data_IF_477811240370
#
_entry.id   IF_477811240370
#
_cell.length_a   1.000
_cell.length_b   1.000
_cell.length_c   1.000
_cell.angle_alpha   90.00
_cell.angle_beta   90.00
_cell.angle_gamma   90.00
#
_symmetry.space_group_name_H-M   'P 1'
#
loop_
_entity.id
_entity.type
_entity.pdbx_description
1 polymer ?
#
# COMPACT_ATOMS: atom_id res chain seq x y z
N UNK A 1 -8.54 14.97 11.60
CA UNK A 1 -7.81 14.52 10.84
C UNK A 1 -6.30 14.29 11.71
N UNK A 2 -6.17 12.53 11.80
CA UNK A 2 -4.81 11.95 12.56
C UNK A 2 -3.58 12.30 11.27
N UNK A 3 -3.10 13.78 11.18
CA UNK A 3 -1.71 13.71 10.06
C UNK A 3 -0.49 14.00 11.41
N UNK A 4 0.85 13.58 11.02
CA UNK A 4 1.66 13.88 11.63
C UNK A 4 2.56 15.34 11.12
N UNK A 5 2.60 16.38 12.31
CA UNK A 5 2.60 17.95 12.29
C UNK A 5 4.63 17.55 11.45
N UNK A 6 4.70 16.50 11.37
CA UNK A 6 6.38 16.38 11.16
C UNK A 6 6.29 15.49 10.32
N UNK A 7 7.60 15.31 10.13
CA UNK A 7 8.44 13.49 9.57
C UNK A 7 9.08 12.81 10.52
N UNK A 8 8.94 12.16 11.15
CA UNK A 8 9.70 11.48 12.04
C UNK A 8 10.40 10.22 11.74
N UNK A 9 11.76 11.18 11.74
CA UNK A 9 12.73 9.77 11.20
C UNK A 9 13.35 9.50 12.21
N UNK A 10 13.62 7.86 12.12
CA UNK A 10 14.54 6.83 13.11
C UNK A 10 15.36 6.21 12.82
N UNK A 11 16.20 6.24 13.15
CA UNK A 11 17.30 5.29 12.32
C UNK A 11 17.64 4.23 13.08
N UNK A 12 17.77 3.11 13.05
CA UNK A 12 18.43 2.09 13.92
C UNK A 12 19.25 0.78 13.21
N UNK A 13 20.59 0.84 14.39
CA UNK A 13 21.30 -0.42 13.60
C UNK A 13 21.09 -1.60 14.33
N UNK A 14 21.03 -2.69 13.21
CA UNK A 14 20.87 -3.78 13.67
C UNK A 14 21.44 -4.68 12.88
N UNK A 15 21.53 -6.44 12.98
CA UNK A 15 22.63 -7.35 12.59
C UNK A 15 21.79 -7.92 11.41
N UNK A 16 22.27 -6.77 10.51
CA UNK A 16 21.52 -7.09 8.70
C UNK A 16 22.59 -6.66 7.97
N UNK A 17 22.71 -7.52 6.50
CA UNK A 17 23.38 -7.14 5.45
C UNK A 17 23.60 -6.03 4.91
N UNK A 18 21.63 -6.01 4.54
CA UNK A 18 21.10 -4.91 3.62
C UNK A 18 20.78 -3.86 4.36
N UNK A 19 20.40 -2.56 4.05
CA UNK A 19 19.43 -1.53 4.57
C UNK A 19 18.47 -1.37 3.90
N UNK A 20 17.74 -1.03 4.75
CA UNK A 20 16.08 -1.02 4.89
C UNK A 20 15.26 0.27 5.28
N UNK A 21 14.43 0.74 4.02
CA UNK A 21 13.31 1.57 4.57
C UNK A 21 11.90 1.81 4.71
N UNK A 22 11.45 1.86 5.93
CA UNK A 22 10.39 1.40 5.75
C UNK A 22 9.46 3.48 6.02
N UNK A 23 8.68 3.68 5.43
CA UNK A 23 7.41 5.12 5.08
C UNK A 23 6.13 4.54 5.47
N UNK A 24 5.87 5.04 6.53
CA UNK A 24 4.61 4.96 7.25
C UNK A 24 3.46 6.34 6.96
N UNK A 25 2.49 6.34 6.52
CA UNK A 25 1.38 7.42 6.83
C UNK A 25 0.08 6.45 7.55
N UNK A 26 -0.55 7.67 8.07
CA UNK A 26 -1.62 7.05 8.66
C UNK A 26 -2.91 7.14 7.40
N UNK A 27 -4.11 6.20 7.59
CA UNK A 27 -4.57 6.07 6.48
C UNK A 27 -6.34 5.46 7.27
N UNK A 28 -6.91 5.51 5.88
CA UNK A 28 -8.41 5.12 6.64
C UNK A 28 -8.72 3.80 6.95
N UNK A 29 -9.76 3.86 8.00
CA UNK A 29 -10.08 2.99 9.05
C UNK A 29 -10.60 1.66 7.79
N UNK A 30 -10.77 0.57 8.59
CA UNK A 30 -11.48 -0.48 7.70
C UNK A 30 -12.85 -0.25 7.47
N UNK A 31 -13.44 -0.68 6.21
CA UNK A 31 -14.60 -0.38 5.56
C UNK A 31 -14.69 1.34 5.23
N UNK A 32 -13.76 2.15 5.88
CA UNK A 32 -14.08 3.68 5.11
C UNK A 32 -14.19 3.44 3.96
N UNK A 33 -13.84 5.28 3.53
CA UNK A 33 -14.75 5.90 2.33
C UNK A 33 -13.39 5.52 1.16
N UNK A 34 -12.06 5.47 2.10
CA UNK A 34 -11.12 5.42 0.92
C UNK A 34 -10.25 4.20 1.43
N UNK A 35 -10.68 3.39 1.79
CA UNK A 35 -9.96 1.73 1.62
C UNK A 35 -9.74 0.96 0.80
N UNK A 36 -10.77 0.98 0.07
CA UNK A 36 -10.88 0.11 -1.19
C UNK A 36 -9.98 0.93 -2.21
N UNK A 37 -9.89 2.27 -2.12
CA UNK A 37 -8.83 3.04 -2.85
C UNK A 37 -7.76 3.08 -2.50
N UNK A 38 -7.23 2.83 -1.16
CA UNK A 38 -6.04 2.57 -0.75
C UNK A 38 -5.23 1.16 -1.00
N UNK A 39 -6.49 -0.11 -1.14
CA UNK A 39 -6.02 -1.49 -1.46
C UNK A 39 -5.56 -1.43 -2.94
N UNK A 40 -6.57 -0.64 -3.60
CA UNK A 40 -6.36 -0.79 -5.06
C UNK A 40 -5.23 0.39 -5.70
N UNK A 41 -4.90 1.07 -4.92
CA UNK A 41 -3.32 1.79 -5.03
C UNK A 41 -1.85 0.92 -4.54
N UNK A 42 -2.63 0.21 -3.65
CA UNK A 42 -1.52 -0.94 -3.25
C UNK A 42 -1.44 -1.53 -4.50
N UNK A 43 -2.23 -2.39 -4.86
CA UNK A 43 -1.58 -3.19 -6.21
C UNK A 43 -1.36 -2.77 -7.49
N UNK A 44 -1.85 -1.45 -7.57
CA UNK A 44 -1.16 -0.49 -8.85
C UNK A 44 0.34 -0.53 -8.38
N UNK A 45 1.35 0.05 -7.36
CA UNK A 45 2.17 0.06 -7.05
C UNK A 45 2.87 -0.87 -6.80
N UNK A 46 2.51 -2.25 -6.41
CA UNK A 46 2.88 -3.51 -5.67
C UNK A 46 2.86 -4.63 -6.29
N UNK A 47 1.54 -4.43 -6.49
CA UNK A 47 0.72 -6.05 -6.92
C UNK A 47 1.16 -6.46 -7.88
N UNK A 48 2.39 -6.59 -8.87
CA UNK A 48 2.93 -7.08 -9.89
C UNK A 48 4.35 -6.83 -10.43
N UNK A 49 5.19 -7.89 -11.12
CA UNK A 49 6.21 -7.13 -12.08
C UNK A 49 5.99 -5.83 -12.51
N UNK A 50 5.26 -5.87 -12.89
CA UNK A 50 4.82 -4.71 -14.22
C UNK A 50 4.63 -3.44 -12.93
N UNK A 51 3.67 -3.37 -12.21
CA UNK A 51 3.50 -2.47 -11.12
C UNK A 51 4.52 -1.33 -10.96
N UNK A 52 3.96 -0.23 -10.46
CA UNK A 52 5.37 1.09 -11.22
C UNK A 52 5.99 1.11 -10.05
N UNK A 53 6.33 0.99 -8.81
CA UNK A 53 7.50 1.06 -8.13
C UNK A 53 8.42 -0.01 -8.26
N UNK A 54 7.60 -1.92 -8.23
CA UNK A 54 8.56 -2.81 -8.63
C UNK A 54 9.04 -2.76 -9.87
N UNK A 55 8.79 -2.16 -10.74
CA UNK A 55 8.90 -1.80 -12.08
C UNK A 55 10.27 -0.86 -12.56
N UNK A 56 10.05 0.41 -11.66
CA UNK A 56 10.87 1.28 -11.61
C UNK A 56 12.13 1.06 -11.20
N UNK A 57 12.05 0.43 -9.35
CA UNK A 57 13.15 0.52 -8.47
C UNK A 57 13.75 -0.86 -8.82
N UNK A 58 12.99 -1.76 -9.32
CA UNK A 58 13.96 -3.40 -8.79
C UNK A 58 14.24 -3.63 -10.39
N UNK A 59 13.51 -3.60 -11.33
CA UNK A 59 14.01 -3.74 -12.38
C UNK A 59 14.81 -2.99 -13.57
N UNK A 60 14.14 -1.66 -13.58
CA UNK A 60 14.63 -0.73 -14.60
C UNK A 60 15.72 0.41 -13.63
N UNK A 61 15.33 0.95 -12.56
CA UNK A 61 17.10 1.71 -12.06
C UNK A 61 17.79 0.24 -11.14
N UNK A 62 17.37 -0.71 -11.07
CA UNK A 62 18.12 -1.92 -10.02
C UNK A 62 18.64 -1.21 -9.02
N UNK A 63 17.75 -0.20 -8.24
CA UNK A 63 18.35 0.92 -6.74
C UNK A 63 17.95 -0.55 -5.93
N UNK A 64 16.69 -0.96 -5.71
CA UNK A 64 16.01 -1.94 -4.40
C UNK A 64 16.65 -3.74 -4.99
N UNK A 65 16.55 -4.54 -3.66
CA UNK A 65 16.07 -5.70 -4.04
C UNK A 65 14.68 -6.18 -3.75
N UNK A 66 14.29 -5.20 -3.56
CA UNK A 66 12.87 -6.07 -3.30
C UNK A 66 12.00 -4.68 -2.56
N UNK A 67 10.68 -4.14 -2.91
CA UNK A 67 10.07 -2.82 -2.36
C UNK A 67 8.53 -3.65 -2.60
N UNK A 68 8.35 -3.33 -1.38
CA UNK A 68 6.42 -4.10 -0.91
C UNK A 68 5.74 -2.71 -0.74
N UNK A 69 4.53 -2.87 -0.47
CA UNK A 69 3.64 -1.65 0.33
C UNK A 69 2.52 -2.76 0.71
N UNK A 70 1.41 -1.92 1.97
CA UNK A 70 0.39 -2.56 2.74
C UNK A 70 -0.46 -0.90 2.73
N UNK A 71 -1.95 -1.65 2.74
CA UNK A 71 -2.85 -0.52 3.61
C UNK A 71 -3.43 -1.27 4.33
N UNK A 72 -2.99 -1.20 5.96
CA UNK A 72 -3.24 -2.21 6.82
C UNK A 72 -4.45 -1.31 7.92
N UNK A 73 -5.90 -1.61 7.70
CA UNK A 73 -7.05 -1.12 8.11
C UNK A 73 -7.41 -1.29 9.39
N UNK A 74 -7.56 -0.88 9.97
CA UNK A 74 -8.78 -1.00 11.54
C UNK A 74 -10.22 -0.50 11.99
N UNK A 75 -10.05 -0.92 12.89
CA UNK A 75 -11.59 -0.17 12.67
C UNK A 75 -11.22 1.16 13.54
N UNK A 76 -10.30 1.91 14.35
CA UNK A 76 -10.23 2.52 14.44
C UNK A 76 -9.35 3.69 13.76
N UNK A 77 -8.80 3.31 12.97
CA UNK A 77 -7.25 3.85 12.19
C UNK A 77 -6.85 3.31 11.04
N UNK A 78 -6.19 3.77 9.86
CA UNK A 78 -5.27 2.52 9.42
C UNK A 78 -3.87 3.14 9.42
N UNK A 79 -2.92 2.64 8.64
CA UNK A 79 -1.45 2.83 7.86
C UNK A 79 -1.08 2.34 6.66
N UNK A 80 -1.18 3.19 5.90
CA UNK A 80 -0.68 3.13 4.27
C UNK A 80 1.36 3.12 4.70
N UNK A 81 2.02 1.72 3.99
CA UNK A 81 3.35 1.66 4.42
C UNK A 81 3.47 1.35 3.13
N UNK A 82 4.95 1.83 2.80
CA UNK A 82 5.72 1.42 2.23
C UNK A 82 7.18 0.72 2.38
N UNK A 83 8.06 -0.52 1.93
CA UNK A 83 8.68 -0.62 2.58
C UNK A 83 10.09 -1.48 1.14
N UNK A 84 11.05 -0.99 1.68
CA UNK A 84 12.09 -0.98 0.65
C UNK A 84 13.62 -1.12 0.75
N UNK A 85 13.74 -2.45 0.16
CA UNK A 85 15.35 -3.35 0.75
C UNK A 85 16.49 -2.40 -0.05
N UNK A 86 17.59 -1.59 -0.02
CA UNK A 86 18.45 -1.75 -0.87
C UNK A 86 19.37 -2.40 -1.31
N UNK A 87 19.63 -2.10 -2.64
CA UNK A 87 21.06 -3.23 -2.76
C UNK A 87 22.69 -2.57 -2.15
N UNK A 88 23.80 -3.34 -2.26
CA UNK A 88 24.65 -3.08 -1.71
C UNK A 88 25.04 -1.39 -2.04
N UNK A 89 25.41 -0.91 -1.61
CA UNK A 89 26.16 0.82 -1.48
C UNK A 89 24.99 1.42 -2.40
N UNK A 90 24.06 1.35 -2.39
CA UNK A 90 22.63 1.88 -2.53
C UNK A 90 22.21 2.71 -1.50
N UNK A 91 22.05 4.51 -1.38
CA UNK A 91 21.28 5.03 0.06
C UNK A 91 19.85 4.95 -0.31
N UNK A 92 19.43 4.81 0.97
CA UNK A 92 17.85 4.90 1.78
C UNK A 92 17.16 6.33 0.77
N UNK A 93 18.12 7.13 1.29
CA UNK A 93 17.38 8.75 0.52
C UNK A 93 17.20 8.68 -1.12
N UNK A 94 18.35 7.52 -2.04
CA UNK A 94 18.37 7.65 -3.15
C UNK A 94 16.73 6.56 -3.46
N UNK A 95 16.59 5.79 -2.69
CA UNK A 95 15.22 4.57 -2.32
C UNK A 95 13.93 5.95 -2.27
N UNK A 96 13.87 6.50 -1.37
CA UNK A 96 13.25 7.33 -1.00
C UNK A 96 12.74 8.34 -2.29
N UNK A 97 13.82 8.98 -2.65
CA UNK A 97 13.61 9.86 -3.56
C UNK A 97 12.84 9.18 -4.80
N UNK A 98 13.14 8.35 -5.18
CA UNK A 98 12.68 7.42 -6.48
C UNK A 98 11.12 7.39 -5.91
N UNK A 99 10.69 6.54 -4.88
CA UNK A 99 9.05 6.20 -4.47
C UNK A 99 8.51 7.42 -4.62
N UNK A 100 8.99 8.76 -4.30
CA UNK A 100 8.00 9.82 -4.23
C UNK A 100 8.24 10.45 -5.70
N UNK A 101 9.00 9.84 -6.69
CA UNK A 101 9.11 10.34 -7.83
C UNK A 101 7.72 9.62 -8.53
N UNK A 102 7.87 8.51 -8.08
CA UNK A 102 6.58 7.73 -8.86
C UNK A 102 5.35 8.24 -8.56
N UNK A 103 5.25 8.51 -7.24
CA UNK A 103 3.72 8.24 -6.47
C UNK A 103 3.57 10.34 -7.03
N UNK A 104 4.20 10.88 -7.37
CA UNK A 104 4.16 12.26 -7.67
C UNK A 104 3.23 12.10 -9.31
N UNK A 105 4.06 11.22 -10.19
CA UNK A 105 3.84 10.77 -11.86
C UNK A 105 2.38 10.23 -10.83
N UNK A 106 2.03 9.65 -10.32
CA UNK A 106 1.20 8.81 -10.43
C UNK A 106 -0.28 9.64 -10.10
N UNK A 107 0.36 10.65 -8.91
CA UNK A 107 -1.20 12.00 -8.49
C UNK A 107 -1.42 13.14 -9.81
N UNK A 108 -0.15 13.38 -10.25
CA UNK A 108 -0.31 14.48 -11.49
C UNK A 108 -0.89 13.98 -12.75
N UNK A 109 -0.18 12.49 -13.00
CA UNK A 109 -0.55 12.28 -14.44
C UNK A 109 -1.47 11.48 -14.35
N UNK A 110 -1.99 10.64 -13.18
CA UNK A 110 -3.12 9.93 -13.22
C UNK A 110 -2.75 8.26 -12.76
N UNK A 111 -3.22 7.66 -13.22
CA UNK A 111 -3.47 5.81 -13.40
C UNK A 111 -4.41 5.63 -15.23
N UNK A 112 -3.75 4.25 -15.28
CA UNK A 112 -4.22 3.85 -16.56
C UNK A 112 -5.81 3.25 -16.32
N UNK A 113 -5.92 2.47 -17.39
CA UNK A 113 -7.08 1.51 -17.53
C UNK A 113 -7.09 0.69 -17.32
N UNK A 114 -5.58 0.24 -17.79
CA UNK A 114 -5.33 -0.98 -17.42
C UNK A 114 -5.03 -1.52 -16.34
N UNK A 115 -4.00 -0.69 -15.60
CA UNK A 115 -3.55 -0.17 -14.43
C UNK A 115 -4.89 -0.74 -13.50
N UNK A 116 -6.25 0.07 -13.45
CA UNK A 116 -7.06 -0.11 -12.65
C UNK A 116 -7.57 -1.25 -12.82
N UNK A 117 -8.25 -1.83 -14.32
CA UNK A 117 -8.55 -2.89 -14.79
C UNK A 117 -8.02 -4.17 -14.28
N UNK A 118 -6.74 -3.96 -14.71
CA UNK A 118 -5.72 -5.18 -13.79
C UNK A 118 -6.37 -5.41 -12.45
N UNK A 119 -5.89 -4.19 -11.53
CA UNK A 119 -5.80 -4.62 -10.14
C UNK A 119 -7.50 -5.25 -9.65
N UNK A 120 -9.03 -4.28 -10.60
CA UNK A 120 -9.96 -4.80 -9.96
C UNK A 120 -10.17 -6.05 -10.22
N UNK A 121 -9.79 -6.89 -10.84
CA UNK A 121 -9.86 -8.19 -11.96
C UNK A 121 -8.64 -9.18 -10.88
N UNK A 122 -7.89 -8.90 -10.07
CA UNK A 122 -6.98 -9.38 -9.29
C UNK A 122 -7.67 -9.36 -7.96
N UNK A 123 -8.38 -8.23 -7.47
CA UNK A 123 -9.10 -8.44 -6.22
C UNK A 123 -10.35 -9.11 -6.07
N UNK A 124 -10.87 -9.15 -7.77
CA UNK A 124 -12.02 -10.34 -7.79
C UNK A 124 -11.72 -11.46 -8.22
N UNK A 125 -10.75 -11.92 -8.66
CA UNK A 125 -10.40 -13.48 -8.74
C UNK A 125 -9.85 -13.79 -6.85
N UNK A 126 -9.03 -13.04 -6.21
CA UNK A 126 -8.27 -13.05 -5.19
C UNK A 126 -9.82 -13.71 -4.35
N UNK A 127 -10.72 -13.25 -4.22
CA UNK A 127 -11.62 -13.01 -3.12
C UNK A 127 -12.88 -13.90 -3.39
N UNK A 128 -13.09 -14.52 -4.71
CA UNK A 128 -13.74 -15.57 -4.84
C UNK A 128 -12.72 -16.85 -4.94
N UNK A 129 -11.96 -16.97 -5.34
CA UNK A 129 -10.88 -18.11 -4.53
C UNK A 129 -10.81 -17.99 -3.02
N UNK A 130 -10.90 -16.92 -2.74
CA UNK A 130 -11.17 -16.67 -0.87
C UNK A 130 -11.78 -17.47 -0.20
N UNK A 131 -13.06 -17.40 -1.00
CA UNK A 131 -14.19 -17.98 -0.74
C UNK A 131 -14.56 -19.42 -0.59
N UNK A 132 -13.94 -19.73 -1.10
CA UNK A 132 -14.02 -21.23 -1.51
C UNK A 132 -13.14 -21.95 0.04
N UNK A 133 -12.55 -21.43 0.96
CA UNK A 133 -12.32 -21.79 2.54
C UNK A 133 -13.15 -21.63 3.36
N UNK A 134 -13.49 -22.41 3.78
CA UNK A 134 -14.65 -22.42 4.80
C UNK A 134 -14.53 -21.58 5.98
N UNK A 135 -13.38 -21.42 6.67
CA UNK A 135 -12.54 -21.02 7.73
C UNK A 135 -12.56 -19.51 7.29
N UNK A 136 -12.28 -19.18 5.90
CA UNK A 136 -11.65 -17.72 5.35
C UNK A 136 -13.25 -17.04 4.87
N UNK A 137 -14.34 -17.63 4.95
CA UNK A 137 -15.83 -17.41 4.84
C UNK A 137 -16.23 -17.34 5.94
N UNK A 138 -16.16 -17.58 7.16
CA UNK A 138 -16.45 -17.41 8.48
C UNK A 138 -15.92 -16.47 9.20
N UNK A 139 -14.69 -16.20 9.01
CA UNK A 139 -13.82 -14.75 9.31
C UNK A 139 -14.42 -13.73 8.96
N UNK A 140 -14.95 -13.81 7.58
CA UNK A 140 -14.89 -12.50 6.86
C UNK A 140 -16.22 -12.57 7.21
N UNK A 141 -17.53 -13.23 7.70
CA UNK A 141 -18.89 -13.00 8.13
C UNK A 141 -18.79 -12.24 9.29
N UNK A 142 -18.07 -12.86 10.45
CA UNK A 142 -17.52 -12.13 11.99
C UNK A 142 -16.96 -11.32 11.29
N UNK A 143 -16.11 -10.92 10.57
CA UNK A 143 -15.50 -9.20 10.18
C UNK A 143 -16.44 -8.37 9.86
N UNK A 144 -17.82 -8.60 9.07
CA UNK A 144 -18.57 -8.11 8.33
C UNK A 144 -19.85 -7.58 9.50
N UNK A 145 -19.95 -8.77 10.23
CA UNK A 145 -20.80 -8.48 11.63
C UNK A 145 -20.39 -7.53 12.58
N UNK A 146 -19.15 -7.51 12.62
CA UNK A 146 -18.32 -6.95 14.06
C UNK A 146 -18.78 -5.09 13.42
N UNK A 147 -18.07 -5.06 12.18
CA UNK A 147 -18.01 -3.90 11.84
C UNK A 147 -19.14 -2.65 11.07
N UNK A 148 -19.58 -4.17 10.44
CA UNK A 148 -20.74 -3.70 9.69
C UNK A 148 -22.08 -4.12 10.13
N UNK A 149 -22.32 -4.55 11.12
CA UNK A 149 -23.56 -5.31 11.63
C UNK A 149 -24.22 -6.05 10.57
N UNK A 150 -23.65 -6.29 9.65
CA UNK A 150 -24.55 -7.23 8.65
C UNK A 150 -23.63 -8.11 8.04
N UNK A 151 -23.63 -9.71 8.68
CA UNK A 151 -23.00 -10.57 8.17
C UNK A 151 -22.71 -11.48 6.43
N UNK A 152 -23.75 -10.70 6.12
CA UNK A 152 -23.49 -11.22 4.93
C UNK A 152 -23.26 -9.95 3.76
N UNK A 153 -22.52 -9.06 3.96
CA UNK A 153 -21.71 -7.99 3.11
C UNK A 153 -21.02 -8.29 2.42
N UNK A 154 -20.84 -9.43 1.52
CA UNK A 154 -20.26 -10.03 -0.01
C UNK A 154 -19.95 -9.02 -0.63
N UNK A 155 -21.65 -8.81 -1.45
CA UNK A 155 -21.89 -8.06 -2.31
C UNK A 155 -21.33 -6.13 -1.79
N UNK A 156 -21.22 -6.21 -1.18
CA UNK A 156 -20.90 -4.57 -0.65
C UNK A 156 -19.44 -4.66 -0.66
N UNK A 157 -18.73 -5.48 -0.11
CA UNK A 157 -17.18 -6.20 -0.31
C UNK A 157 -16.78 -6.21 -1.56
N UNK A 158 -17.48 -6.89 -2.19
CA UNK A 158 -16.85 -6.82 -3.55
C UNK A 158 -16.87 -5.66 -4.27
N UNK A 159 -18.41 -5.26 -4.53
CA UNK A 159 -18.67 -3.39 -4.98
C UNK A 159 -17.90 -2.45 -4.93
N UNK A 160 -17.48 -2.59 -3.33
CA UNK A 160 -16.27 -1.18 -3.33
C UNK A 160 -15.56 -1.24 -3.62
N UNK A 161 -14.73 -2.57 -4.26
CA UNK A 161 -13.45 -2.45 -5.12
C UNK A 161 -13.71 -2.42 -6.87
N UNK A 162 -14.79 -3.28 -6.99
CA UNK A 162 -15.46 -3.02 -8.36
C UNK A 162 -16.00 -1.50 -9.05
N UNK A 163 -16.94 -0.57 -8.03
CA UNK A 163 -17.09 0.55 -8.44
C UNK A 163 -16.38 1.37 -8.66
N UNK A 164 -14.97 1.34 -8.30
CA UNK A 164 -13.97 2.19 -7.52
C UNK A 164 -13.27 3.26 -9.54
N UNK A 165 -13.81 4.17 -9.30
CA UNK A 165 -13.17 5.15 -10.49
C UNK A 165 -11.62 5.80 -10.13
N UNK A 166 -11.10 5.62 -11.61
CA UNK A 166 -9.57 6.44 -11.51
C UNK A 166 -9.25 7.24 -10.74
N UNK A 167 -10.49 7.92 -10.64
CA UNK A 167 -10.03 9.72 -9.77
C UNK A 167 -10.23 9.20 -8.03
N UNK A 168 -10.56 8.43 -7.47
CA UNK A 168 -10.92 8.05 -6.56
C UNK A 168 -9.99 7.47 -5.92
N UNK A 169 -9.12 6.79 -6.57
CA UNK A 169 -7.56 5.75 -6.28
C UNK A 169 -6.53 7.22 -6.16
N UNK A 170 -6.41 8.25 -6.92
CA UNK A 170 -6.07 9.09 -7.22
C UNK A 170 -6.14 10.01 -6.13
N UNK A 171 -7.57 10.33 -6.28
CA UNK A 171 -7.61 10.97 -4.39
C UNK A 171 -7.35 10.69 -3.81
N UNK A 172 -7.47 9.39 -3.53
CA UNK A 172 -7.11 8.96 -1.99
C UNK A 172 -5.59 8.98 -1.82
N UNK A 173 -4.62 8.35 -2.98
CA UNK A 173 -3.17 8.82 -3.17
C UNK A 173 -2.54 9.92 -2.40
N UNK A 174 -3.09 11.23 -3.18
CA UNK A 174 -3.38 12.19 -2.82
C UNK A 174 -3.55 12.94 -1.27
N UNK A 175 -4.86 12.27 -0.80
CA UNK A 175 -5.23 12.72 0.69
C UNK A 175 -4.24 12.15 1.49
N UNK A 176 -3.77 10.40 1.42
CA UNK A 176 -3.28 10.04 2.50
C UNK A 176 -1.24 9.98 2.59
N UNK A 177 -0.90 9.93 1.32
CA UNK A 177 0.99 10.06 1.24
C UNK A 177 1.27 11.72 1.08
N UNK A 178 0.43 11.91 2.15
CA UNK A 178 1.25 13.61 2.48
C UNK A 178 2.76 13.71 2.61
N UNK A 179 3.49 14.63 3.13
CA UNK A 179 4.45 15.15 3.09
C UNK A 179 4.96 14.70 4.24
N UNK A 180 4.37 14.45 5.51
CA UNK A 180 4.61 13.94 6.92
C UNK A 180 4.45 12.71 6.75
N UNK A 181 5.11 12.15 7.05
CA UNK A 181 5.27 10.62 7.62
C UNK A 181 5.91 9.99 8.37
N UNK A 182 5.96 8.77 9.09
CA UNK A 182 7.27 8.17 9.76
C UNK A 182 8.53 7.10 8.96
N UNK A 183 9.46 7.86 8.41
CA UNK A 183 10.71 7.16 8.34
C UNK A 183 11.70 6.23 9.01
N UNK A 184 11.07 5.09 8.97
CA UNK A 184 12.27 4.30 9.39
C UNK A 184 13.31 3.54 8.88
N UNK A 185 14.46 3.62 8.91
CA UNK A 185 15.63 3.16 8.45
C UNK A 185 16.37 2.11 9.62
N UNK A 186 16.55 1.23 9.12
CA UNK A 186 17.32 -0.04 9.64
C UNK A 186 18.92 -0.46 8.63
N UNK A 187 19.97 -0.25 9.19
CA UNK A 187 21.21 -0.22 8.68
C UNK A 187 21.92 -1.19 9.20
N UNK A 188 23.05 -1.71 8.46
CA UNK A 188 23.57 -2.55 9.02
C UNK A 188 24.65 -1.82 10.38
N UNK A 189 24.89 -2.81 11.49
CA UNK A 189 25.52 -2.44 12.88
C UNK A 189 27.39 -1.96 12.20
N UNK A 190 28.00 -1.07 12.66
CA UNK A 190 29.29 -0.66 12.03
C UNK A 190 29.95 -0.12 10.96
N UNK A 191 28.82 0.58 10.33
CA UNK A 191 28.45 0.94 8.47
C UNK A 191 28.17 2.42 8.93
#
# INVERSE_FOLDING_TARGET
KQTLPETKKIVHEDNVELSRIYLVWHSETLYGKDDAALDVLVDILFGSKNSRLIKSLVFEKQIAHEISGFQYSTHLNGSFLIIATAKPGISLEKIKKEIFIEIKRLINDGITDEEITRSKNGNKSSFIYSLQNLNTKADLMNNYNTYLNEPNSFIYDYERINNLKKEEVVNAAKKYLTENFIELHIIPKGK
#
